data_IF_650770937493
#
_entry.id   IF_650770937493
#
_cell.length_a   1.000
_cell.length_b   1.000
_cell.length_c   1.000
_cell.angle_alpha   90.00
_cell.angle_beta   90.00
_cell.angle_gamma   90.00
#
_symmetry.space_group_name_H-M   'P 1'
#
loop_
_entity.id
_entity.type
_entity.pdbx_description
1 polymer ?
#
# COMPACT_ATOMS: atom_id res chain seq x y z
N UNK A 1 48.76 4.94 -55.83
CA UNK A 1 48.19 4.90 -54.71
C UNK A 1 49.13 4.82 -53.55
N UNK A 2 49.32 6.37 -52.77
CA UNK A 2 50.01 5.90 -51.64
C UNK A 2 49.75 4.86 -50.44
N UNK A 3 50.65 3.78 -50.54
CA UNK A 3 50.10 2.59 -49.25
C UNK A 3 49.23 3.60 -47.80
N UNK A 4 51.03 4.88 -47.68
CA UNK A 4 50.71 5.45 -46.19
C UNK A 4 49.23 6.09 -46.12
N UNK A 5 48.38 6.74 -47.58
CA UNK A 5 46.72 7.48 -47.02
C UNK A 5 46.01 6.24 -47.31
N UNK A 6 46.42 5.03 -47.53
CA UNK A 6 45.25 3.83 -46.91
C UNK A 6 44.97 3.24 -45.65
N UNK A 7 46.47 3.47 -44.86
CA UNK A 7 46.90 3.64 -43.57
C UNK A 7 45.87 4.45 -42.70
N UNK A 8 46.05 5.99 -43.12
CA UNK A 8 45.60 6.68 -42.58
C UNK A 8 43.89 6.73 -42.24
N UNK A 9 43.08 6.46 -43.53
CA UNK A 9 42.07 6.19 -43.60
C UNK A 9 41.12 5.01 -42.61
N UNK A 10 42.46 3.89 -42.52
CA UNK A 10 42.00 2.76 -41.67
C UNK A 10 41.82 3.19 -40.29
N UNK A 11 42.76 4.00 -40.02
CA UNK A 11 43.08 4.57 -38.16
C UNK A 11 41.75 5.19 -38.40
N UNK A 12 41.54 5.77 -39.03
CA UNK A 12 40.36 6.81 -39.38
C UNK A 12 38.72 6.20 -38.40
N UNK A 13 38.75 5.26 -39.66
CA UNK A 13 37.26 4.19 -39.56
C UNK A 13 37.38 3.90 -38.20
N UNK A 14 38.73 2.88 -37.43
CA UNK A 14 38.57 2.24 -36.38
C UNK A 14 38.52 2.85 -34.84
N UNK A 15 39.09 4.48 -34.88
CA UNK A 15 38.58 5.38 -34.26
C UNK A 15 37.32 5.73 -34.22
N UNK A 16 36.43 5.66 -35.00
CA UNK A 16 34.69 6.17 -34.69
C UNK A 16 33.95 4.87 -34.31
N UNK A 17 34.92 3.76 -34.09
CA UNK A 17 33.91 2.41 -33.60
C UNK A 17 33.86 2.84 -32.06
N UNK A 18 34.89 3.43 -31.56
CA UNK A 18 34.90 2.97 -29.96
C UNK A 18 34.31 3.86 -29.06
N UNK A 19 33.34 5.15 -29.79
CA UNK A 19 33.05 5.99 -29.08
C UNK A 19 31.12 5.64 -28.78
N UNK A 20 30.69 4.76 -28.35
CA UNK A 20 29.26 4.13 -27.72
C UNK A 20 29.59 3.12 -26.20
N UNK A 21 30.22 3.96 -25.16
CA UNK A 21 30.39 3.15 -23.95
C UNK A 21 30.25 3.92 -22.80
N UNK A 22 28.96 4.71 -22.67
CA UNK A 22 28.97 5.69 -21.69
C UNK A 22 27.14 5.48 -21.29
N UNK A 23 26.52 4.06 -21.44
CA UNK A 23 25.36 3.79 -20.50
C UNK A 23 25.63 3.18 -19.58
N UNK A 24 25.25 3.90 -18.04
CA UNK A 24 25.20 3.32 -17.00
C UNK A 24 23.77 2.21 -17.94
N UNK A 25 24.46 1.50 -17.65
CA UNK A 25 23.31 -0.02 -17.73
C UNK A 25 23.37 -0.39 -16.27
N UNK A 26 22.62 0.09 -15.34
CA UNK A 26 22.03 -0.13 -14.21
C UNK A 26 20.76 -1.41 -14.79
N UNK A 27 21.81 -2.59 -14.38
CA UNK A 27 21.21 -3.52 -14.15
C UNK A 27 20.07 -3.32 -13.07
N UNK A 28 18.80 -3.40 -13.26
CA UNK A 28 17.39 -3.35 -13.11
C UNK A 28 17.65 -4.87 -12.79
N UNK A 29 18.27 -4.88 -11.31
CA UNK A 29 17.50 -6.34 -11.12
C UNK A 29 16.62 -6.60 -10.91
N UNK A 30 15.49 -7.15 -11.15
CA UNK A 30 13.86 -6.91 -10.87
C UNK A 30 13.95 -8.47 -9.71
N UNK A 31 13.87 -7.49 -8.60
CA UNK A 31 13.93 -8.30 -7.24
C UNK A 31 12.82 -9.43 -7.65
N UNK A 32 12.86 -10.74 -7.20
CA UNK A 32 11.88 -11.96 -7.62
C UNK A 32 11.25 -11.74 -5.99
N UNK A 33 10.05 -11.28 -6.19
CA UNK A 33 9.32 -10.89 -5.36
C UNK A 33 8.81 -12.78 -4.91
N UNK A 34 8.36 -13.35 -3.59
CA UNK A 34 7.40 -14.31 -3.52
C UNK A 34 6.02 -13.97 -2.87
N UNK A 35 5.31 -14.72 -3.95
CA UNK A 35 3.90 -14.32 -4.46
C UNK A 35 3.15 -15.38 -3.51
N UNK A 36 2.15 -14.52 -2.83
CA UNK A 36 1.19 -15.19 -1.65
C UNK A 36 0.53 -15.87 -2.79
N UNK A 37 -0.18 -17.49 -2.66
CA UNK A 37 -0.95 -17.81 -3.17
C UNK A 37 -2.40 -18.20 -2.37
N UNK A 38 -3.23 -17.80 -2.84
CA UNK A 38 -4.56 -17.94 -2.39
C UNK A 38 -5.48 -18.98 -2.78
N UNK A 39 -6.43 -19.89 -2.45
CA UNK A 39 -7.14 -20.94 -3.19
C UNK A 39 -7.73 -20.33 -3.42
N UNK A 40 -9.37 -19.09 -2.59
CA UNK A 40 -10.61 -18.78 -3.04
C UNK A 40 -10.22 -16.75 -3.54
N UNK A 41 -8.99 -16.13 -2.81
CA UNK A 41 -9.64 -14.92 -3.36
C UNK A 41 -8.76 -14.22 -4.60
N UNK A 42 -9.29 -15.06 -5.42
CA UNK A 42 -8.78 -14.44 -6.95
C UNK A 42 -8.74 -13.38 -7.72
N UNK A 43 -8.92 -12.52 -6.95
CA UNK A 43 -9.09 -10.82 -7.23
C UNK A 43 -7.70 -10.35 -6.59
N UNK A 44 -7.31 -11.06 -5.87
CA UNK A 44 -6.38 -10.33 -4.72
C UNK A 44 -4.66 -11.23 -4.95
N UNK A 45 -3.77 -9.69 -5.78
CA UNK A 45 -2.43 -10.85 -5.53
C UNK A 45 -1.56 -10.07 -4.24
N UNK A 46 -1.02 -10.83 -4.06
CA UNK A 46 -0.13 -10.33 -3.00
C UNK A 46 1.65 -10.88 -3.17
N UNK A 47 2.10 -9.71 -3.27
CA UNK A 47 3.91 -10.09 -3.79
C UNK A 47 5.20 -9.91 -1.97
N UNK A 48 5.36 -10.28 -1.86
CA UNK A 48 6.42 -10.00 -0.86
C UNK A 48 7.64 -9.65 -1.49
N UNK A 49 8.12 -8.60 -1.01
CA UNK A 49 9.99 -7.98 -1.39
C UNK A 49 10.20 -8.12 -0.27
N UNK A 50 11.68 -7.93 -0.72
CA UNK A 50 12.92 -7.69 0.73
C UNK A 50 12.40 -6.32 1.37
N UNK A 51 11.92 -5.49 0.79
CA UNK A 51 11.39 -3.94 1.42
C UNK A 51 10.18 -3.50 1.51
N UNK A 52 9.44 -4.16 0.74
CA UNK A 52 7.94 -4.04 1.01
C UNK A 52 7.27 -5.31 0.41
N UNK A 53 5.49 -5.44 0.96
CA UNK A 53 4.79 -6.18 0.00
C UNK A 53 3.60 -5.27 -0.93
N UNK A 54 3.87 -5.78 -2.05
CA UNK A 54 2.75 -5.56 -3.16
C UNK A 54 1.71 -5.88 -2.82
N UNK A 55 0.45 -4.96 -3.00
CA UNK A 55 -0.73 -5.65 -2.95
C UNK A 55 -2.09 -4.81 -3.94
N UNK A 56 -2.30 -6.01 -4.64
CA UNK A 56 -2.98 -5.93 -5.97
C UNK A 56 -4.33 -6.60 -6.37
N UNK A 57 -5.70 -5.29 -6.54
CA UNK A 57 -6.81 -6.31 -6.51
C UNK A 57 -7.40 -5.39 -7.74
N UNK A 58 -7.86 -6.99 -8.62
CA UNK A 58 -8.21 -7.01 -9.81
C UNK A 58 -9.47 -6.39 -9.52
N UNK A 59 -10.04 -5.72 -11.23
CA UNK A 59 -11.15 -5.29 -11.17
C UNK A 59 -11.97 -6.21 -11.16
N UNK A 60 -13.11 -6.59 -10.95
CA UNK A 60 -14.53 -7.69 -10.68
C UNK A 60 -15.28 -7.13 -12.10
N UNK A 61 -15.48 -6.30 -12.67
CA UNK A 61 -16.15 -5.84 -13.68
C UNK A 61 -15.46 -5.27 -15.17
N UNK A 62 -14.30 -5.28 -15.20
CA UNK A 62 -13.00 -4.98 -16.16
C UNK A 62 -12.22 -6.15 -16.29
N UNK A 63 -12.69 -7.07 -17.15
CA UNK A 63 -11.15 -8.11 -17.08
C UNK A 63 -9.64 -7.73 -17.53
N UNK A 64 -8.83 -8.07 -16.62
CA UNK A 64 -7.27 -7.87 -16.98
C UNK A 64 -6.96 -6.03 -16.68
N UNK A 65 -7.66 -5.47 -15.98
CA UNK A 65 -7.47 -4.09 -15.16
C UNK A 65 -7.48 -4.29 -13.58
N UNK A 66 -6.72 -3.49 -13.22
CA UNK A 66 -6.54 -3.56 -11.67
C UNK A 66 -7.43 -2.28 -11.09
N UNK A 67 -7.95 -2.96 -10.06
CA UNK A 67 -8.92 -2.00 -9.17
C UNK A 67 -8.16 -0.65 -8.61
N UNK A 68 -7.19 -1.60 -7.64
CA UNK A 68 -6.49 -0.69 -6.22
C UNK A 68 -5.21 -1.62 -6.53
N UNK A 69 -4.11 -1.08 -6.09
CA UNK A 69 -2.58 -1.05 -5.45
C UNK A 69 -1.76 -0.57 -4.45
N UNK A 70 -1.29 -1.36 -3.74
CA UNK A 70 -0.49 -0.56 -2.86
C UNK A 70 0.48 -1.51 -2.25
N UNK A 71 1.63 -0.80 -2.20
CA UNK A 71 3.37 -0.94 -2.09
C UNK A 71 3.32 -0.69 -0.09
N UNK A 72 3.50 -2.03 0.50
CA UNK A 72 3.26 -1.57 2.15
C UNK A 72 4.83 -1.55 2.30
N UNK A 73 5.52 -0.98 3.10
CA UNK A 73 6.98 -1.02 3.45
C UNK A 73 6.94 -1.56 4.82
N UNK A 74 5.66 -1.01 5.73
CA UNK A 74 6.13 -1.95 7.17
C UNK A 74 4.70 -1.99 7.66
N UNK A 75 4.32 -3.07 8.24
CA UNK A 75 3.39 -3.71 9.12
C UNK A 75 2.41 -2.36 9.33
N UNK A 76 1.25 -2.15 8.93
CA UNK A 76 -0.03 -1.50 9.64
C UNK A 76 0.05 -1.73 11.35
N UNK A 77 0.64 -0.39 11.94
CA UNK A 77 0.71 -0.37 13.04
C UNK A 77 -0.18 0.20 14.28
N UNK A 78 -1.40 1.57 13.31
CA UNK A 78 -2.33 2.38 13.86
C UNK A 78 -3.28 2.37 12.74
N UNK A 79 -4.18 1.48 13.47
CA UNK A 79 -5.83 1.69 12.38
C UNK A 79 -7.00 2.62 13.46
N UNK A 80 -7.65 3.37 12.20
CA UNK A 80 -8.71 3.43 12.70
C UNK A 80 -9.95 3.00 12.42
N UNK A 81 -11.10 3.02 13.01
CA UNK A 81 -12.27 1.70 12.63
C UNK A 81 -13.53 2.18 12.68
N UNK A 82 -14.16 1.83 12.11
CA UNK A 82 -15.25 2.96 12.11
C UNK A 82 -16.64 1.87 12.43
N UNK A 83 -16.47 0.80 12.62
CA UNK A 83 -17.22 -0.84 12.65
C UNK A 83 -16.75 -1.43 14.05
N UNK A 84 -17.51 -2.08 14.91
CA UNK A 84 -17.63 -3.44 15.36
C UNK A 84 -16.99 -4.25 14.77
N UNK A 85 -17.56 -4.40 13.29
CA UNK A 85 -17.27 -5.88 12.60
C UNK A 85 -15.36 -5.75 12.60
N UNK A 86 -15.63 -4.65 11.99
CA UNK A 86 -13.76 -3.75 11.79
C UNK A 86 -13.26 -4.50 12.80
N UNK A 87 -13.69 -3.86 14.24
CA UNK A 87 -12.49 -4.14 15.52
C UNK A 87 -13.02 -5.52 15.71
N UNK A 88 -13.72 -6.35 15.51
CA UNK A 88 -13.54 -8.04 15.72
C UNK A 88 -13.04 -8.74 14.63
N UNK A 89 -12.63 -8.02 13.74
CA UNK A 89 -11.85 -8.89 12.74
C UNK A 89 -9.84 -8.60 13.00
N UNK A 90 -10.09 -7.40 13.49
CA UNK A 90 -8.93 -7.30 14.07
C UNK A 90 -8.28 -7.97 15.22
N UNK A 91 -9.51 -7.95 16.00
CA UNK A 91 -9.21 -8.61 17.52
C UNK A 91 -8.54 -10.38 17.40
N UNK A 92 -9.69 -11.00 15.93
CA UNK A 92 -9.67 -12.34 15.74
C UNK A 92 -7.95 -12.25 14.77
N UNK A 93 -7.47 -11.46 14.62
CA UNK A 93 -6.38 -11.53 13.71
C UNK A 93 -5.01 -11.29 14.67
N UNK A 94 -5.16 -11.28 16.00
CA UNK A 94 -4.45 -10.95 17.27
C UNK A 94 -4.07 -9.43 17.01
N UNK A 95 -4.74 -8.74 16.41
CA UNK A 95 -4.48 -7.02 16.42
C UNK A 95 -4.57 -6.12 16.92
N UNK A 96 -5.63 -6.50 17.73
CA UNK A 96 -6.24 -5.96 18.62
C UNK A 96 -5.67 -4.42 19.56
N UNK A 97 -4.26 -4.45 19.63
CA UNK A 97 -3.34 -3.36 19.84
C UNK A 97 -3.10 -2.33 18.86
N UNK A 98 -3.33 -2.65 17.74
CA UNK A 98 -3.08 -1.82 16.48
C UNK A 98 -4.65 -0.68 16.20
N UNK A 99 -5.63 -0.91 17.06
CA UNK A 99 -6.97 -0.38 17.12
C UNK A 99 -6.36 1.21 17.87
N UNK A 100 -5.86 2.02 17.23
CA UNK A 100 -5.86 3.10 17.81
C UNK A 100 -6.77 4.15 18.14
N UNK A 101 -8.14 4.36 16.96
CA UNK A 101 -9.22 4.88 17.32
C UNK A 101 -10.39 3.90 16.35
N UNK A 102 -11.75 4.39 16.91
CA UNK A 102 -13.17 4.05 16.45
C UNK A 102 -13.89 5.14 16.63
N UNK A 103 -14.76 4.77 15.90
CA UNK A 103 -16.07 5.62 15.71
C UNK A 103 -16.86 5.03 16.42
N UNK A 104 -18.31 5.83 16.87
CA UNK A 104 -19.44 5.00 17.51
C UNK A 104 -18.97 4.18 18.24
N UNK A 105 -18.63 4.50 19.55
CA UNK A 105 -17.71 3.87 20.37
C UNK A 105 -18.43 3.42 21.06
N UNK A 106 -19.58 4.13 21.02
CA UNK A 106 -20.87 3.53 21.89
C UNK A 106 -21.36 1.98 21.89
N UNK A 107 -21.43 1.89 20.66
CA UNK A 107 -21.83 0.60 19.79
C UNK A 107 -20.67 -0.28 19.61
N UNK A 108 -19.60 -0.25 20.30
CA UNK A 108 -18.41 -1.01 20.22
C UNK A 108 -18.89 -2.67 20.84
N UNK A 109 -18.59 -3.42 20.53
CA UNK A 109 -18.70 -4.89 21.26
C UNK A 109 -18.05 -5.52 21.65
N UNK A 110 -16.70 -5.59 20.88
CA UNK A 110 -15.62 -6.15 21.51
C UNK A 110 -14.91 -5.37 22.79
N UNK A 111 -15.66 -6.49 24.27
CA UNK A 111 -15.23 -6.44 25.21
C UNK A 111 -13.04 -5.75 25.45
N UNK A 112 -12.12 -6.32 24.90
CA UNK A 112 -10.94 -5.98 24.66
C UNK A 112 -11.04 -4.38 24.54
N UNK A 113 -11.62 -4.04 23.57
CA UNK A 113 -11.55 -2.37 22.38
C UNK A 113 -12.25 -1.72 23.41
N UNK A 114 -13.13 -1.99 24.27
CA UNK A 114 -13.96 -1.41 24.88
C UNK A 114 -12.98 -1.45 26.13
N UNK A 115 -12.23 -2.33 27.23
CA UNK A 115 -11.33 -1.99 28.16
C UNK A 115 -10.51 -0.88 27.61
N UNK A 116 -9.50 -1.17 26.29
CA UNK A 116 -8.67 -0.04 25.69
C UNK A 116 -9.31 1.37 25.72
N UNK A 117 -10.46 1.72 24.99
CA UNK A 117 -11.16 2.73 25.08
C UNK A 117 -11.25 2.95 26.76
N UNK A 118 -11.63 2.80 27.36
CA UNK A 118 -11.68 2.75 28.99
C UNK A 118 -10.10 3.31 29.58
N UNK A 119 -9.28 2.70 28.95
CA UNK A 119 -8.18 3.19 29.51
C UNK A 119 -7.22 4.21 28.66
N UNK A 120 -7.92 4.84 27.73
CA UNK A 120 -7.24 5.77 27.04
C UNK A 120 -6.79 5.52 25.66
N UNK A 121 -6.58 3.89 25.68
CA UNK A 121 -5.21 3.68 24.22
C UNK A 121 -6.15 3.21 22.76
N UNK A 122 -7.58 3.35 22.84
CA UNK A 122 -7.88 3.78 21.81
C UNK A 122 -8.67 4.92 22.18
N UNK A 123 -8.74 5.91 20.89
CA UNK A 123 -9.44 7.00 21.19
C UNK A 123 -10.85 6.81 20.00
N UNK A 124 -12.36 7.35 20.85
CA UNK A 124 -13.26 7.63 20.01
C UNK A 124 -13.01 9.25 19.34
N UNK A 125 -13.40 8.42 17.94
CA UNK A 125 -13.13 9.48 17.02
C UNK A 125 -14.78 9.65 16.24
N UNK A 126 -15.42 9.45 17.08
CA UNK A 126 -17.03 10.60 16.71
C UNK A 126 -17.74 9.79 16.17
N UNK A 127 -18.78 10.52 15.44
CA UNK A 127 -19.28 9.30 14.66
C UNK A 127 -18.81 8.96 12.79
N UNK A 128 -19.18 7.50 12.45
CA UNK A 128 -19.05 7.13 11.76
C UNK A 128 -19.58 7.94 10.44
N UNK A 129 -20.53 7.88 10.48
CA UNK A 129 -20.73 8.88 9.44
C UNK A 129 -20.19 10.09 8.53
N UNK A 130 -19.68 10.89 9.84
CA UNK A 130 -19.02 12.17 10.13
C UNK A 130 -17.91 12.01 10.82
N UNK A 131 -16.71 11.46 10.83
CA UNK A 131 -15.79 11.06 11.48
C UNK A 131 -15.05 12.52 12.18
N UNK A 132 -14.32 12.51 12.84
CA UNK A 132 -13.43 13.67 13.36
C UNK A 132 -12.06 13.46 13.08
N UNK A 133 -12.09 13.98 11.79
CA UNK A 133 -11.07 13.88 10.41
C UNK A 133 -9.26 14.60 11.44
N UNK A 134 -9.63 15.59 13.04
CA UNK A 134 -8.53 16.45 13.53
C UNK A 134 -7.95 15.58 14.25
N UNK A 135 -8.92 14.41 14.71
CA UNK A 135 -8.29 13.25 15.98
C UNK A 135 -7.95 12.16 15.11
N UNK A 136 -8.27 11.80 13.88
CA UNK A 136 -7.92 10.90 12.84
C UNK A 136 -6.73 11.00 12.93
N UNK A 137 -6.35 12.42 12.24
CA UNK A 137 -4.88 13.01 11.91
C UNK A 137 -4.09 13.02 13.02
N UNK A 138 -4.44 13.50 14.52
CA UNK A 138 -3.50 13.76 15.48
C UNK A 138 -2.95 12.26 16.00
N UNK A 139 -3.96 11.01 15.78
CA UNK A 139 -3.27 9.34 15.56
C UNK A 139 -2.42 9.17 14.97
N UNK A 140 -2.24 10.01 13.82
CA UNK A 140 -1.06 9.28 12.77
C UNK A 140 -1.43 7.90 12.68
N UNK A 141 -2.71 7.34 12.01
CA UNK A 141 -3.26 6.58 11.79
C UNK A 141 -2.50 5.83 10.18
N UNK A 142 -2.18 4.51 10.24
CA UNK A 142 -1.42 4.43 9.04
C UNK A 142 -2.51 3.89 8.23
N UNK A 143 -3.67 3.40 9.12
CA UNK A 143 -4.82 2.62 8.02
C UNK A 143 -6.24 3.56 8.62
N UNK A 144 -7.17 3.82 7.94
CA UNK A 144 -8.56 3.97 8.21
C UNK A 144 -9.11 3.15 7.70
N UNK A 145 -9.93 2.16 8.52
CA UNK A 145 -10.96 0.80 8.10
C UNK A 145 -12.37 1.16 8.07
N UNK A 146 -12.99 1.41 7.04
CA UNK A 146 -14.32 1.69 6.84
C UNK A 146 -15.26 0.92 5.95
N UNK A 147 -16.36 1.21 6.39
CA UNK A 147 -17.49 0.40 5.50
C UNK A 147 -17.95 0.91 3.92
N UNK A 148 -17.68 0.37 3.04
CA UNK A 148 -18.41 1.53 1.77
C UNK A 148 -19.88 1.56 2.05
N UNK A 149 -20.52 2.91 1.84
CA UNK A 149 -21.86 3.01 1.63
C UNK A 149 -22.84 3.41 0.35
N UNK A 150 -23.59 2.80 -0.24
CA UNK A 150 -23.73 3.01 -1.60
C UNK A 150 -24.55 4.64 -1.97
N UNK A 151 -24.35 5.31 -1.13
CA UNK A 151 -24.93 6.26 -1.32
C UNK A 151 -23.69 7.52 -0.87
N UNK A 152 -22.70 7.24 -0.28
CA UNK A 152 -22.15 8.24 0.62
C UNK A 152 -20.79 9.02 -0.04
N UNK A 153 -21.45 9.08 -1.48
CA UNK A 153 -20.40 10.17 -2.22
C UNK A 153 -18.68 9.98 -2.38
N UNK A 154 -18.04 8.84 -1.65
CA UNK A 154 -16.78 8.62 -1.21
C UNK A 154 -16.50 9.40 0.29
N UNK A 155 -15.17 9.11 0.99
CA UNK A 155 -15.23 9.12 2.00
C UNK A 155 -14.51 10.67 2.33
N UNK A 156 -14.33 11.65 0.98
CA UNK A 156 -14.56 12.89 0.87
C UNK A 156 -13.21 13.36 1.48
N UNK A 157 -13.65 13.94 2.71
CA UNK A 157 -12.46 14.21 3.73
C UNK A 157 -11.10 13.27 3.87
N UNK A 158 -11.87 12.01 3.96
CA UNK A 158 -10.56 10.92 4.88
C UNK A 158 -10.20 10.66 3.98
N UNK A 159 -10.57 10.61 2.39
CA UNK A 159 -9.22 10.52 1.05
C UNK A 159 -8.54 11.46 1.21
N UNK A 160 -8.44 12.12 1.74
CA UNK A 160 -7.50 13.47 1.76
C UNK A 160 -6.33 13.66 2.92
N UNK A 161 -6.53 12.31 3.68
CA UNK A 161 -6.15 12.92 4.60
C UNK A 161 -4.56 11.31 4.75
#
# INVERSE_FOLDING_TARGET
>A
MNPLRSIIYIIGVVAVLTSCQGGNNRVVTLEKGDTVRFDYATLLTVVRYNDHTHVEIANPWVKGSVLRSYDISRPLGKAVVTTTAHCQLLTWLGKTAAIAGVCDSRYIGVDEVRKRLAAGKTVDCGNSMNPDVERIAEIGADAIIVSPFEHSGGYGRLEKT
#
